data_IF_291444428100
#
_entry.id   IF_291444428100
#
_cell.length_a   1.000
_cell.length_b   1.000
_cell.length_c   1.000
_cell.angle_alpha   90.00
_cell.angle_beta   90.00
_cell.angle_gamma   90.00
#
_symmetry.space_group_name_H-M   'P 1'
#
loop_
_entity.id
_entity.type
_entity.pdbx_description
1 polymer ?
#
# COMPACT_ATOMS: atom_id res chain seq x y z
N UNK A 1 -28.41 -17.70 27.93
CA UNK A 1 -28.57 -17.09 26.68
C UNK A 1 -29.93 -16.50 26.67
N UNK A 2 -31.14 -17.20 26.76
CA UNK A 2 -32.28 -16.81 26.85
C UNK A 2 -32.69 -15.17 27.40
N UNK A 3 -32.62 -14.93 28.20
CA UNK A 3 -32.38 -13.19 28.83
C UNK A 3 -31.90 -12.47 28.29
N UNK A 4 -30.56 -12.81 27.67
CA UNK A 4 -29.61 -11.72 27.05
C UNK A 4 -30.15 -11.32 25.56
N UNK A 5 -30.90 -12.30 24.71
CA UNK A 5 -31.07 -12.23 23.52
C UNK A 5 -32.52 -11.50 23.83
N UNK A 6 -33.43 -11.43 25.14
CA UNK A 6 -34.59 -10.89 24.85
C UNK A 6 -34.41 -9.38 25.04
N UNK A 7 -33.46 -9.35 25.55
CA UNK A 7 -33.14 -7.73 26.04
C UNK A 7 -32.29 -6.83 24.81
N UNK A 8 -32.74 -6.14 24.50
CA UNK A 8 -32.78 -5.80 22.99
C UNK A 8 -31.18 -4.64 23.15
N UNK A 9 -30.92 -3.98 24.07
CA UNK A 9 -29.63 -3.27 24.68
C UNK A 9 -28.73 -3.97 25.28
N UNK A 10 -28.94 -5.06 25.06
CA UNK A 10 -27.54 -6.00 25.75
C UNK A 10 -26.76 -6.57 24.86
N UNK A 11 -27.34 -7.16 23.38
CA UNK A 11 -26.23 -6.95 22.21
C UNK A 11 -25.65 -6.35 21.57
N UNK A 12 -26.58 -5.30 21.83
CA UNK A 12 -26.04 -3.77 21.14
C UNK A 12 -24.96 -3.16 22.10
N UNK A 13 -24.77 -2.99 23.33
CA UNK A 13 -23.83 -2.52 24.17
C UNK A 13 -22.95 -3.39 24.18
N UNK A 14 -22.80 -4.86 24.31
CA UNK A 14 -21.38 -5.62 23.69
C UNK A 14 -20.83 -5.08 22.18
N UNK A 15 -21.60 -4.93 21.33
CA UNK A 15 -21.09 -4.70 20.10
C UNK A 15 -20.57 -3.67 19.75
N UNK A 16 -21.08 -2.57 20.71
CA UNK A 16 -20.56 -1.00 20.66
C UNK A 16 -19.29 -1.23 21.56
N UNK A 17 -18.95 -1.98 22.47
CA UNK A 17 -17.96 -2.37 23.50
C UNK A 17 -16.44 -2.89 21.99
N UNK A 18 -17.57 -3.96 21.83
CA UNK A 18 -16.01 -4.61 20.60
C UNK A 18 -15.46 -3.72 19.47
N UNK A 19 -16.78 -2.96 18.92
CA UNK A 19 -16.53 -2.13 18.29
C UNK A 19 -15.51 -0.96 18.55
N UNK A 20 -15.89 -0.03 19.41
CA UNK A 20 -15.32 0.75 20.05
C UNK A 20 -13.47 -0.01 20.28
N UNK A 21 -13.46 -0.91 21.24
CA UNK A 21 -11.99 -1.51 20.78
C UNK A 21 -11.33 -1.99 19.86
N UNK A 22 -12.03 -2.10 18.59
CA UNK A 22 -11.58 -2.63 17.18
C UNK A 22 -11.14 -1.43 16.60
N UNK A 23 -12.00 -0.47 16.89
CA UNK A 23 -11.73 1.17 16.38
C UNK A 23 -10.14 1.51 16.88
N UNK A 24 -9.72 1.05 18.35
CA UNK A 24 -8.32 1.70 18.90
C UNK A 24 -7.86 0.80 17.95
N UNK A 25 -7.97 -0.34 18.34
CA UNK A 25 -6.94 -1.68 17.39
C UNK A 25 -6.30 -0.75 16.40
N UNK A 26 -7.69 -0.68 15.44
CA UNK A 26 -7.13 0.10 14.00
C UNK A 26 -6.04 1.54 14.12
N UNK A 27 -6.14 2.13 15.18
CA UNK A 27 -5.55 3.56 15.11
C UNK A 27 -4.46 2.92 16.03
N UNK A 28 -3.87 1.90 16.74
CA UNK A 28 -2.40 2.18 18.06
C UNK A 28 -2.15 0.84 17.88
N UNK A 29 -2.39 -0.40 17.53
CA UNK A 29 -2.01 -1.66 17.88
C UNK A 29 -1.15 -2.29 16.30
N UNK A 30 -0.60 -3.36 16.44
CA UNK A 30 0.19 -3.93 15.82
C UNK A 30 -0.73 -4.56 14.87
N UNK A 31 0.18 -5.20 13.76
CA UNK A 31 -0.67 -6.11 13.21
C UNK A 31 -1.45 -7.42 13.35
N UNK A 32 -0.65 -7.84 14.52
CA UNK A 32 -1.10 -9.26 15.17
C UNK A 32 -2.18 -8.62 15.86
N UNK A 33 -2.28 -7.79 16.19
CA UNK A 33 -3.37 -7.52 17.48
C UNK A 33 -4.73 -7.02 16.31
N UNK A 34 -4.43 -6.39 15.65
CA UNK A 34 -5.44 -6.22 14.39
C UNK A 34 -6.53 -7.16 14.27
N UNK A 35 -5.28 -8.34 13.37
CA UNK A 35 -6.24 -9.29 12.97
C UNK A 35 -6.63 -9.90 14.36
N UNK A 36 -6.32 -10.20 15.40
CA UNK A 36 -7.41 -10.66 16.39
C UNK A 36 -8.71 -9.60 16.47
N UNK A 37 -8.71 -8.21 16.90
CA UNK A 37 -9.87 -7.79 17.05
C UNK A 37 -10.84 -7.94 15.86
N UNK A 38 -10.09 -7.93 14.13
CA UNK A 38 -10.56 -8.17 13.00
C UNK A 38 -11.62 -9.50 13.39
N UNK A 39 -11.12 -11.07 13.97
CA UNK A 39 -11.78 -12.09 14.35
C UNK A 39 -12.61 -11.58 15.41
N UNK A 40 -12.49 -10.94 16.31
CA UNK A 40 -13.21 -10.13 17.50
C UNK A 40 -14.46 -9.91 17.14
N UNK A 41 -14.67 -8.98 16.31
CA UNK A 41 -15.48 -8.04 15.76
C UNK A 41 -16.58 -8.84 15.28
N UNK A 42 -16.62 -9.77 14.36
CA UNK A 42 -17.89 -11.05 13.79
C UNK A 42 -18.52 -11.52 14.52
N UNK A 43 -18.44 -11.93 15.70
CA UNK A 43 -18.87 -12.35 16.69
C UNK A 43 -20.25 -11.59 17.26
N UNK A 44 -19.49 -10.38 17.82
CA UNK A 44 -21.27 -9.54 18.22
C UNK A 44 -22.22 -9.12 17.00
N UNK A 45 -21.37 -9.16 16.21
CA UNK A 45 -22.28 -8.97 14.39
C UNK A 45 -23.05 -10.17 14.81
N UNK A 46 -22.96 -11.44 14.79
CA UNK A 46 -23.75 -12.32 14.73
C UNK A 46 -24.76 -12.24 15.88
N UNK A 47 -24.35 -12.12 16.88
CA UNK A 47 -25.09 -12.24 17.85
C UNK A 47 -26.50 -10.90 17.71
N UNK A 48 -25.65 -9.53 17.30
CA UNK A 48 -27.25 -8.60 17.21
C UNK A 48 -27.93 -9.32 16.13
N UNK A 49 -27.32 -9.45 14.65
CA UNK A 49 -28.35 -10.35 13.69
C UNK A 49 -29.43 -11.41 14.34
N UNK A 50 -28.89 -11.97 15.20
CA UNK A 50 -29.61 -13.33 15.89
C UNK A 50 -30.80 -12.52 16.88
N UNK A 51 -30.07 -11.51 17.63
CA UNK A 51 -31.28 -10.86 18.40
C UNK A 51 -32.25 -10.04 17.79
N UNK A 52 -31.96 -9.31 16.90
CA UNK A 52 -32.75 -8.73 15.97
C UNK A 52 -34.00 -9.76 15.49
N UNK A 53 -33.31 -11.03 14.85
CA UNK A 53 -34.81 -11.42 14.05
C UNK A 53 -35.30 -12.44 15.31
N UNK A 54 -34.89 -12.76 16.56
CA UNK A 54 -35.51 -13.08 17.94
C UNK A 54 -36.44 -11.95 18.45
N UNK A 55 -36.22 -10.65 19.00
CA UNK A 55 -37.05 -9.36 18.88
C UNK A 55 -38.00 -9.15 17.60
N UNK A 56 -38.37 -9.07 16.41
CA UNK A 56 -38.85 -9.61 15.28
C UNK A 56 -40.28 -10.30 16.04
N UNK A 57 -39.67 -11.98 15.73
CA UNK A 57 -40.82 -12.67 16.12
C UNK A 57 -41.34 -12.38 17.48
N UNK A 58 -40.89 -11.67 18.54
CA UNK A 58 -42.03 -11.28 19.58
C UNK A 58 -42.45 -9.82 19.93
N UNK A 59 -42.88 -10.02 18.33
CA UNK A 59 -43.58 -8.38 18.48
C UNK A 59 -42.89 -7.04 18.74
N UNK A 60 -41.62 -7.18 18.73
CA UNK A 60 -41.11 -5.80 19.43
C UNK A 60 -40.24 -5.45 18.89
N UNK A 61 -41.34 -5.01 17.53
CA UNK A 61 -40.41 -5.20 16.02
C UNK A 61 -39.64 -3.46 16.41
N UNK A 62 -39.92 -2.40 16.75
CA UNK A 62 -39.33 -1.12 17.06
C UNK A 62 -38.20 -1.26 17.89
N UNK A 63 -37.68 -2.56 18.42
CA UNK A 63 -36.37 -2.22 19.14
C UNK A 63 -35.65 -3.22 18.31
N UNK A 64 -36.14 -3.95 17.86
CA UNK A 64 -35.05 -4.79 16.56
C UNK A 64 -35.17 -3.65 15.27
N UNK A 65 -35.99 -2.98 15.01
CA UNK A 65 -35.33 -1.64 14.12
C UNK A 65 -34.45 -0.42 14.80
N UNK A 66 -34.49 -0.38 16.41
CA UNK A 66 -33.63 0.66 16.87
C UNK A 66 -32.01 -0.14 16.49
N UNK A 67 -31.93 -1.18 16.53
CA UNK A 67 -30.48 -1.88 17.07
C UNK A 67 -30.35 -1.81 15.48
N UNK A 68 -30.72 -2.26 14.60
CA UNK A 68 -30.33 -2.70 13.15
C UNK A 68 -30.00 -0.96 12.11
N UNK A 69 -30.40 0.04 13.16
CA UNK A 69 -30.17 1.05 12.36
C UNK A 69 -29.02 1.74 13.41
N UNK A 70 -28.64 1.20 14.36
CA UNK A 70 -27.46 1.67 14.96
C UNK A 70 -26.57 0.68 14.57
N UNK A 71 -26.72 -0.65 14.23
CA UNK A 71 -25.68 -0.98 13.21
C UNK A 71 -25.69 -1.02 12.10
N UNK A 72 -26.72 -0.54 11.22
CA UNK A 72 -26.25 0.25 9.99
C UNK A 72 -25.71 1.44 10.13
N UNK A 73 -25.62 2.26 10.97
CA UNK A 73 -24.67 3.76 11.50
C UNK A 73 -23.29 3.67 10.83
N UNK A 74 -22.78 2.39 12.33
CA UNK A 74 -21.73 2.13 12.91
C UNK A 74 -20.49 1.29 11.50
N UNK A 75 -21.50 0.64 10.77
CA UNK A 75 -20.93 -0.42 9.70
C UNK A 75 -20.73 0.43 8.65
N UNK A 76 -21.51 1.54 8.07
CA UNK A 76 -21.37 2.23 7.37
C UNK A 76 -20.51 3.38 7.95
N UNK A 77 -19.93 3.97 9.07
CA UNK A 77 -18.90 4.39 9.59
C UNK A 77 -17.29 3.46 9.47
N UNK A 78 -18.03 2.45 9.59
CA UNK A 78 -16.69 1.43 9.79
C UNK A 78 -16.09 1.20 7.78
N UNK A 79 -17.10 1.26 7.49
CA UNK A 79 -16.43 1.22 5.92
C UNK A 79 -16.16 2.32 5.22
N UNK A 80 -16.25 3.31 5.88
CA UNK A 80 -16.02 4.50 5.56
C UNK A 80 -14.22 4.86 5.85
N UNK A 81 -14.37 4.53 7.04
CA UNK A 81 -13.41 4.72 7.86
C UNK A 81 -11.93 3.67 7.09
N UNK A 82 -12.10 2.27 7.10
CA UNK A 82 -11.59 1.45 6.50
C UNK A 82 -11.47 1.77 4.94
N UNK A 83 -11.90 2.81 4.13
CA UNK A 83 -11.81 3.00 2.59
C UNK A 83 -10.69 3.93 3.05
N UNK A 84 -9.89 4.49 3.85
CA UNK A 84 -9.00 5.58 4.27
C UNK A 84 -8.45 5.21 5.34
N UNK A 85 -8.42 3.88 5.59
CA UNK A 85 -6.93 3.35 6.36
C UNK A 85 -5.37 3.29 6.19
N UNK A 86 -5.16 3.49 6.94
CA UNK A 86 -3.58 4.14 6.05
C UNK A 86 -2.45 2.96 6.16
N UNK A 87 -2.82 2.33 7.01
CA UNK A 87 -1.88 0.95 7.49
C UNK A 87 -2.13 0.25 6.64
N UNK A 88 -1.02 -0.69 5.89
CA UNK A 88 -0.97 -1.93 5.22
C UNK A 88 0.05 -3.17 5.91
N UNK A 89 0.70 -2.25 6.64
CA UNK A 89 1.80 -3.33 7.94
C UNK A 89 2.92 -3.52 7.29
N UNK A 90 3.19 -3.59 5.78
CA UNK A 90 4.35 -3.84 5.17
C UNK A 90 5.55 -3.90 5.47
N UNK A 91 5.63 -2.62 5.97
CA UNK A 91 7.26 -2.05 6.36
C UNK A 91 7.70 -2.56 7.78
N UNK A 92 6.76 -2.52 8.46
CA UNK A 92 6.59 -2.80 10.21
C UNK A 92 7.58 -3.66 10.18
N UNK A 93 7.87 -4.70 9.64
CA UNK A 93 8.74 -5.79 10.21
C UNK A 93 9.94 -6.16 9.30
N UNK A 94 10.24 -4.52 8.68
CA UNK A 94 11.69 -4.66 8.09
C UNK A 94 12.88 -3.15 8.51
N UNK A 95 13.37 -4.17 8.64
CA UNK A 95 14.95 -3.62 9.00
C UNK A 95 15.83 -3.12 7.74
N UNK A 96 16.32 -1.85 7.37
CA UNK A 96 17.35 -1.71 6.38
C UNK A 96 18.71 -2.14 7.22
N UNK A 97 19.05 -2.90 6.24
CA UNK A 97 20.87 -3.75 6.49
C UNK A 97 21.95 -2.17 6.18
N UNK A 98 22.44 -1.99 7.56
CA UNK A 98 23.69 -1.47 7.63
C UNK A 98 24.34 -1.47 6.95
N UNK A 99 25.00 -2.61 6.54
CA UNK A 99 25.82 -3.19 5.54
C UNK A 99 26.26 -2.77 4.10
N UNK A 100 24.64 -2.50 3.20
CA UNK A 100 24.73 -2.02 2.13
C UNK A 100 24.57 -0.52 1.76
N UNK A 101 25.18 0.24 1.40
CA UNK A 101 25.25 1.63 0.90
C UNK A 101 23.80 1.79 -0.16
N UNK A 102 22.66 3.04 0.75
CA UNK A 102 21.57 3.11 0.21
C UNK A 102 21.84 4.83 -0.51
N UNK A 103 21.00 4.89 -1.76
CA UNK A 103 20.58 6.44 -2.07
C UNK A 103 19.37 6.53 -1.53
N UNK A 104 19.08 7.71 -1.04
CA UNK A 104 17.74 8.99 -0.68
C UNK A 104 17.14 9.68 -2.04
N UNK A 105 15.73 9.04 -2.36
CA UNK A 105 15.40 10.12 -3.36
C UNK A 105 15.74 11.41 -3.30
N UNK A 106 15.87 12.39 -4.11
CA UNK A 106 16.06 13.47 -4.44
C UNK A 106 14.95 14.28 -4.24
N UNK A 107 15.05 15.63 -3.63
CA UNK A 107 14.04 16.73 -4.35
C UNK A 107 14.54 17.64 -5.10
N UNK A 108 15.74 17.37 -6.05
CA UNK A 108 15.88 17.89 -7.36
C UNK A 108 16.52 17.18 -8.29
N UNK A 109 16.36 17.08 -9.13
CA UNK A 109 17.69 16.59 -9.96
C UNK A 109 18.11 17.73 -10.68
N UNK A 110 19.36 17.39 -10.88
CA UNK A 110 20.32 18.27 -11.47
C UNK A 110 20.56 18.02 -13.06
N UNK A 111 19.60 18.17 -14.43
CA UNK A 111 19.45 17.51 -15.91
C UNK A 111 20.43 18.67 -16.67
N UNK A 112 20.78 19.48 -16.22
CA UNK A 112 22.11 20.09 -17.07
C UNK A 112 23.31 19.87 -16.70
N UNK A 113 23.47 18.91 -15.40
CA UNK A 113 25.10 18.29 -15.91
C UNK A 113 25.17 17.26 -16.59
N UNK A 114 26.18 17.49 -17.11
CA UNK A 114 26.82 17.02 -18.38
C UNK A 114 27.12 14.96 -17.99
N UNK A 115 26.31 13.79 -18.10
CA UNK A 115 27.07 12.92 -17.83
C UNK A 115 27.81 12.09 -18.63
N UNK A 116 28.74 11.67 -18.43
CA UNK A 116 29.34 10.74 -19.28
C UNK A 116 28.90 9.37 -19.58
N UNK A 117 28.26 8.81 -18.58
CA UNK A 117 27.83 7.37 -18.56
C UNK A 117 26.35 7.19 -18.20
N UNK A 118 25.94 6.10 -18.18
CA UNK A 118 24.65 5.83 -17.94
C UNK A 118 24.52 5.98 -16.08
N UNK A 119 23.54 7.15 -16.05
CA UNK A 119 23.14 7.46 -14.84
C UNK A 119 21.53 7.25 -14.14
N UNK A 120 21.22 6.25 -12.87
CA UNK A 120 19.92 6.61 -12.58
C UNK A 120 20.11 7.55 -11.14
N UNK A 121 18.80 8.25 -11.23
CA UNK A 121 18.55 8.76 -10.03
C UNK A 121 17.24 9.26 -10.23
N UNK A 122 16.60 9.03 -8.72
CA UNK A 122 15.42 8.90 -8.37
C UNK A 122 15.11 10.35 -7.62
N UNK A 123 13.82 10.38 -7.76
CA UNK A 123 13.35 12.02 -7.52
C UNK A 123 12.02 11.59 -6.40
N UNK A 124 11.49 12.44 -5.10
CA UNK A 124 10.36 12.24 -4.43
C UNK A 124 9.37 12.98 -5.60
N UNK A 125 8.28 12.69 -5.67
CA UNK A 125 7.41 13.44 -6.25
C UNK A 125 6.50 14.34 -5.45
N UNK A 126 4.95 15.08 -5.53
CA UNK A 126 4.32 15.58 -4.74
C UNK A 126 3.64 14.87 -3.46
N UNK A 127 4.07 13.48 -3.34
CA UNK A 127 3.54 12.58 -2.75
C UNK A 127 4.28 11.51 -2.52
N UNK A 128 4.45 10.79 -0.55
CA UNK A 128 5.10 10.10 -0.30
C UNK A 128 5.13 8.74 -1.33
N UNK A 129 5.94 7.70 -1.66
CA UNK A 129 5.96 6.81 -2.82
C UNK A 129 5.31 7.10 -3.78
N UNK A 130 5.23 8.10 -4.37
CA UNK A 130 5.30 8.81 -5.87
C UNK A 130 6.47 9.02 -6.11
N UNK A 131 6.91 8.73 -7.10
CA UNK A 131 8.67 8.74 -7.27
C UNK A 131 8.40 9.11 -8.94
N UNK A 132 9.70 9.86 -9.10
CA UNK A 132 10.26 10.49 -10.52
C UNK A 132 11.62 9.69 -10.77
N UNK A 133 11.51 8.46 -11.59
CA UNK A 133 13.30 7.91 -12.42
C UNK A 133 13.76 9.32 -13.36
N UNK A 134 15.25 9.33 -13.57
CA UNK A 134 15.94 10.06 -14.24
C UNK A 134 16.95 8.98 -14.84
N UNK A 135 16.89 8.94 -16.11
CA UNK A 135 17.76 7.67 -16.45
C UNK A 135 18.58 8.40 -17.30
N UNK A 136 19.72 8.65 -17.67
CA UNK A 136 20.75 8.96 -18.68
C UNK A 136 21.26 7.65 -19.41
N UNK A 137 20.47 7.27 -20.49
CA UNK A 137 21.59 6.45 -21.50
C UNK A 137 21.30 6.36 -23.00
N UNK A 138 22.72 5.97 -23.51
CA UNK A 138 22.62 6.10 -24.84
C UNK A 138 22.40 4.56 -25.28
N UNK A 139 21.24 5.01 -25.97
CA UNK A 139 20.38 3.94 -26.27
C UNK A 139 21.46 3.47 -28.33
N UNK A 140 21.78 1.92 -28.35
CA UNK A 140 22.30 1.93 -29.73
C UNK A 140 21.18 1.10 -30.56
N UNK A 141 20.73 0.78 -30.00
CA UNK A 141 19.12 -0.35 -30.42
C UNK A 141 17.50 0.16 -30.05
N UNK A 142 16.51 -0.09 -30.99
CA UNK A 142 15.06 0.04 -30.89
C UNK A 142 14.52 -0.77 -29.67
N UNK A 143 14.17 -0.45 -29.04
CA UNK A 143 13.10 -1.28 -27.74
C UNK A 143 12.59 -0.59 -26.68
N UNK A 144 11.89 -1.10 -25.61
CA UNK A 144 11.84 -0.70 -24.34
C UNK A 144 12.45 -0.61 -23.62
N UNK A 145 12.38 0.79 -22.78
CA UNK A 145 12.75 0.92 -21.45
C UNK A 145 12.15 1.07 -20.38
N UNK A 146 12.43 0.71 -19.27
CA UNK A 146 11.42 0.20 -17.94
C UNK A 146 11.97 0.23 -16.46
N UNK A 147 11.38 0.73 -15.81
CA UNK A 147 11.66 -0.27 -14.09
C UNK A 147 11.49 -1.12 -13.85
N UNK A 148 12.17 -1.97 -12.81
CA UNK A 148 11.42 -3.20 -12.10
C UNK A 148 11.89 -2.61 -10.74
N UNK A 149 11.34 -3.19 -9.54
CA UNK A 149 11.94 -2.47 -8.14
C UNK A 149 11.30 -4.14 -7.03
N UNK A 150 12.28 -4.03 -6.60
CA UNK A 150 12.07 -5.00 -5.13
C UNK A 150 12.49 -4.42 -3.73
N UNK A 151 11.65 -4.97 -2.61
CA UNK A 151 12.48 -5.25 -1.29
C UNK A 151 13.58 -5.79 -1.16
N UNK A 152 14.21 -5.07 -0.48
CA UNK A 152 15.81 -5.86 -0.35
C UNK A 152 15.82 -7.07 0.67
N UNK A 153 15.06 -7.20 1.67
CA UNK A 153 15.61 -8.34 2.70
C UNK A 153 14.87 -9.12 2.46
N UNK A 154 13.95 -9.42 1.78
CA UNK A 154 12.95 -10.79 1.28
C UNK A 154 13.06 -11.04 -0.07
N UNK A 155 13.52 -9.93 -1.34
CA UNK A 155 13.47 -9.80 -2.36
C UNK A 155 11.90 -9.83 -3.02
N UNK A 156 11.16 -9.47 -2.20
CA UNK A 156 9.71 -9.08 -2.61
C UNK A 156 9.32 -7.70 -3.93
N UNK A 157 8.71 -8.45 -4.96
CA UNK A 157 8.24 -7.76 -6.03
C UNK A 157 8.06 -6.25 -5.45
N UNK A 158 7.86 -5.23 -5.99
CA UNK A 158 7.04 -3.84 -5.60
C UNK A 158 6.11 -3.51 -6.66
N UNK A 159 5.42 -3.72 -6.49
CA UNK A 159 4.61 -3.02 -7.63
C UNK A 159 4.48 -3.30 -9.12
N UNK A 160 4.99 -4.89 -9.45
CA UNK A 160 5.75 -5.30 -10.34
C UNK A 160 5.12 -4.77 -11.77
N UNK A 161 4.20 -4.89 -12.20
CA UNK A 161 3.13 -5.15 -13.38
C UNK A 161 2.83 -3.33 -13.61
N UNK A 162 2.36 -2.54 -12.33
CA UNK A 162 2.17 -0.98 -12.53
C UNK A 162 3.57 -0.15 -12.52
N UNK A 163 4.31 -0.60 -12.04
CA UNK A 163 5.85 0.31 -12.32
C UNK A 163 6.34 -0.32 -13.61
N UNK A 164 6.35 -1.61 -14.33
CA UNK A 164 6.78 -1.64 -15.29
C UNK A 164 6.05 -0.63 -16.61
N UNK A 165 4.65 -0.96 -16.57
CA UNK A 165 3.31 0.02 -17.49
C UNK A 165 3.42 1.41 -17.29
N UNK A 166 4.36 1.85 -16.13
CA UNK A 166 4.06 3.35 -16.12
C UNK A 166 5.76 3.90 -16.25
N UNK A 167 6.47 3.30 -16.11
CA UNK A 167 8.00 3.92 -16.35
C UNK A 167 8.26 3.54 -17.84
N UNK A 168 7.20 2.46 -18.68
CA UNK A 168 7.79 2.28 -20.03
C UNK A 168 8.04 3.28 -21.06
N UNK A 169 8.81 3.10 -21.80
CA UNK A 169 9.32 4.56 -22.45
C UNK A 169 9.79 3.55 -23.84
N UNK A 170 9.27 3.96 -25.03
CA UNK A 170 9.92 3.54 -26.45
C UNK A 170 10.76 4.31 -26.75
N UNK A 171 12.38 3.48 -27.11
CA UNK A 171 13.20 4.29 -27.28
C UNK A 171 14.08 3.95 -28.47
N UNK A 172 14.10 4.87 -29.54
CA UNK A 172 14.84 4.70 -30.55
C UNK A 172 16.32 5.14 -30.42
N UNK A 173 17.26 4.34 -31.27
CA UNK A 173 18.66 4.36 -31.27
C UNK A 173 19.17 5.68 -31.57
N UNK A 174 20.23 6.50 -30.56
CA UNK A 174 20.95 7.69 -31.21
C UNK A 174 22.33 7.79 -30.67
N UNK A 175 23.54 8.44 -31.28
CA UNK A 175 24.53 8.71 -31.35
C UNK A 175 25.15 8.98 -29.94
N UNK A 176 24.15 9.75 -29.17
CA UNK A 176 24.29 10.78 -27.74
C UNK A 176 23.48 10.37 -26.93
N UNK A 177 24.24 10.41 -25.60
CA UNK A 177 23.68 10.32 -24.13
C UNK A 177 21.60 11.06 -23.90
N UNK A 178 21.33 10.20 -23.91
CA UNK A 178 19.42 10.47 -23.99
C UNK A 178 19.00 11.11 -22.43
N UNK A 179 18.73 11.82 -21.81
CA UNK A 179 17.80 11.76 -20.59
C UNK A 179 16.51 11.28 -20.92
N UNK A 180 15.93 10.03 -19.86
CA UNK A 180 14.73 9.43 -20.10
C UNK A 180 14.04 9.35 -18.64
N UNK A 181 13.28 10.28 -18.33
CA UNK A 181 11.80 10.04 -16.95
C UNK A 181 10.45 9.65 -17.24
N UNK A 182 10.31 9.21 -16.27
CA UNK A 182 8.86 9.19 -15.77
C UNK A 182 8.28 9.16 -14.17
N UNK A 183 7.16 9.11 -14.46
CA UNK A 183 6.45 9.01 -12.95
C UNK A 183 6.13 7.51 -12.63
N UNK A 184 6.67 6.58 -11.22
CA UNK A 184 6.37 5.61 -11.05
C UNK A 184 5.51 5.65 -9.59
N UNK A 185 4.94 4.63 -9.43
CA UNK A 185 4.41 4.36 -7.69
C UNK A 185 4.91 2.95 -6.76
N UNK A 186 4.85 3.29 -6.29
CA UNK A 186 5.47 1.93 -5.23
C UNK A 186 4.00 1.81 -4.10
N UNK A 187 3.35 0.84 -4.17
CA UNK A 187 2.40 0.81 -3.56
C UNK A 187 2.36 -0.12 -1.84
N UNK A 188 3.62 -0.87 -2.18
CA UNK A 188 3.87 -1.72 -0.68
C UNK A 188 3.89 -0.67 0.33
N UNK A 189 3.51 -0.77 1.41
CA UNK A 189 4.04 0.24 2.64
C UNK A 189 3.48 1.45 2.92
N UNK A 190 3.13 2.29 4.09
CA UNK A 190 2.63 3.06 4.70
C UNK A 190 3.79 4.37 4.48
N UNK A 191 3.28 5.88 4.39
CA UNK A 191 3.81 6.81 4.11
C UNK A 191 4.36 7.03 5.83
N UNK A 192 5.35 7.49 5.98
CA UNK A 192 6.72 7.76 7.08
C UNK A 192 7.24 6.05 7.16
N UNK A 193 6.93 5.07 7.08
CA UNK A 193 7.55 3.85 7.16
C UNK A 193 8.45 3.61 6.09
N UNK A 194 10.05 3.75 6.20
CA UNK A 194 10.66 3.52 5.08
C UNK A 194 11.25 2.20 5.20
N UNK A 195 11.55 1.32 3.98
CA UNK A 195 12.31 -0.12 3.96
C UNK A 195 13.49 0.46 2.63
N UNK A 196 14.19 -0.69 2.71
CA UNK A 196 14.97 -0.80 1.40
C UNK A 196 14.88 -1.48 0.28
N UNK A 197 15.11 -0.52 -0.80
CA UNK A 197 14.39 -1.26 -2.37
C UNK A 197 15.73 -1.18 -3.29
N UNK A 198 15.76 -2.16 -3.79
CA UNK A 198 16.65 -2.90 -5.15
C UNK A 198 15.74 -2.20 -6.46
N UNK A 199 15.89 -0.67 -7.06
CA UNK A 199 15.20 -0.35 -8.44
C UNK A 199 16.41 -0.53 -9.38
N UNK A 200 15.59 -1.25 -10.29
CA UNK A 200 16.44 -1.63 -11.89
C UNK A 200 16.19 -1.06 -12.97
N UNK A 201 16.71 -0.62 -13.54
CA UNK A 201 16.32 0.03 -15.06
C UNK A 201 16.64 -1.31 -16.31
N UNK A 202 15.80 -1.83 -17.00
CA UNK A 202 15.46 -2.94 -17.71
C UNK A 202 15.77 -2.27 -19.36
N UNK A 203 16.37 -2.31 -20.52
CA UNK A 203 15.98 -2.43 -21.28
C UNK A 203 15.69 -3.56 -22.48
N UNK A 204 14.57 -4.00 -22.53
CA UNK A 204 14.06 -4.91 -24.09
C UNK A 204 14.33 -4.30 -24.83
N UNK A 205 15.27 -4.85 -26.08
CA UNK A 205 15.69 -4.06 -27.67
C UNK A 205 14.21 -5.35 -28.45
N UNK A 206 14.00 -5.21 -29.43
CA UNK A 206 12.87 -5.11 -30.46
C UNK A 206 13.67 -6.99 -31.16
N UNK A 207 13.07 -8.13 -30.31
CA UNK A 207 12.78 -9.75 -30.89
C UNK A 207 14.54 -9.71 -29.96
N UNK A 208 14.67 -9.21 -29.22
CA UNK A 208 15.57 -9.10 -28.00
C UNK A 208 15.27 -10.09 -26.44
N UNK A 209 15.75 -11.33 -25.70
CA UNK A 209 15.31 -10.73 -24.14
C UNK A 209 15.83 -9.54 -23.59
N UNK A 210 14.39 -9.28 -22.65
CA UNK A 210 15.28 -8.18 -21.57
C UNK A 210 16.57 -8.01 -20.89
N UNK A 211 17.34 -7.06 -20.70
CA UNK A 211 18.45 -6.78 -20.26
C UNK A 211 18.83 -6.12 -18.96
N UNK A 212 19.33 -6.31 -17.90
CA UNK A 212 19.62 -4.86 -16.57
C UNK A 212 20.32 -4.23 -17.27
N UNK A 213 20.32 -2.88 -17.34
CA UNK A 213 21.15 -1.55 -17.73
C UNK A 213 22.00 -1.31 -16.04
N UNK A 214 21.16 -1.04 -15.25
CA UNK A 214 21.67 -0.83 -13.75
C UNK A 214 20.87 -0.84 -12.52
N UNK A 215 21.55 -0.88 -11.58
CA UNK A 215 20.63 -1.29 -10.14
C UNK A 215 21.06 -0.89 -9.44
N UNK A 216 20.35 0.34 -8.55
CA UNK A 216 20.79 1.00 -7.44
C UNK A 216 20.02 0.68 -6.06
N UNK A 217 20.53 0.72 -4.94
CA UNK A 217 19.69 0.50 -3.79
C UNK A 217 18.94 1.88 -3.29
N UNK A 218 17.86 2.17 -2.84
CA UNK A 218 17.27 3.44 -2.49
C UNK A 218 16.19 3.06 -1.19
N UNK A 219 16.45 4.46 -0.16
CA UNK A 219 15.47 4.14 0.94
C UNK A 219 13.80 4.59 0.46
N UNK A 220 13.39 4.04 0.24
CA UNK A 220 11.43 4.31 -0.27
C UNK A 220 10.71 4.31 0.78
N UNK A 221 9.21 4.61 0.55
CA UNK A 221 8.19 4.36 1.26
C UNK A 221 7.56 3.98 -0.25
N UNK A 222 5.81 2.88 0.70
CA UNK A 222 4.83 2.86 -0.35
C UNK A 222 3.64 4.53 -0.03
N UNK A 223 3.09 3.90 -1.06
CA UNK A 223 2.03 5.30 -1.46
C UNK A 223 0.96 4.64 -0.74
N UNK A 224 0.26 5.79 0.53
CA UNK A 224 -1.20 5.45 0.61
C UNK A 224 -2.06 5.79 0.35
N UNK A 225 -3.29 3.83 0.10
CA UNK A 225 -4.23 4.39 -0.95
C UNK A 225 -5.73 4.96 -0.25
#
# INVERSE_FOLDING_TARGET
MDSFLKTWWKPTVLYLIIYGIYLTGLLYADKLTVEILEWLIYFPIIIILISSVYILFKSRWYYSLLQLVIFGITMFYLMTFLMFYPNDFFADNLEIPKNIKFEKPKNKIDTLIVRKQNALEIKNDSQPGIYEYYFWYKPTEKGKLYLKASEITHNIPLSEQRIKDKSSIEIEPKDNLQLFHKVFTIYEGDWGKFYGSKISVYFKPDGRPEQKLIEKNYIVEGWMR
#
